data_IF_501886040640
#
_entry.id   IF_501886040640
#
_cell.length_a   1.000
_cell.length_b   1.000
_cell.length_c   1.000
_cell.angle_alpha   90.00
_cell.angle_beta   90.00
_cell.angle_gamma   90.00
#
_symmetry.space_group_name_H-M   'P 1'
#
loop_
_entity.id
_entity.type
_entity.pdbx_description
1 polymer ?
#
# COMPACT_ATOMS: atom_id res chain seq x y z
N UNK A 1 -5.44 11.81 -0.18
CA UNK A 1 -5.59 10.48 1.28
C UNK A 1 -4.22 9.95 1.68
N UNK A 2 -3.41 10.27 2.70
CA UNK A 2 -2.48 9.91 2.80
C UNK A 2 -2.52 8.44 2.78
N UNK A 3 -1.83 7.18 2.72
CA UNK A 3 -2.28 5.73 2.74
C UNK A 3 -2.35 5.51 4.25
N UNK A 4 -1.85 6.40 5.06
CA UNK A 4 -1.87 6.27 6.87
C UNK A 4 -3.21 6.09 7.34
N UNK A 5 -3.98 7.10 6.73
CA UNK A 5 -5.21 7.33 7.08
C UNK A 5 -6.27 5.96 6.48
N UNK A 6 -5.53 5.90 5.39
CA UNK A 6 -6.45 4.30 5.02
C UNK A 6 -6.53 3.05 5.88
N UNK A 7 -4.71 3.12 6.54
CA UNK A 7 -4.89 1.95 7.19
C UNK A 7 -5.19 1.87 8.65
N UNK A 8 -5.81 3.23 9.11
CA UNK A 8 -6.25 3.56 10.71
C UNK A 8 -7.82 3.33 10.22
N UNK A 9 -8.23 3.53 9.17
CA UNK A 9 -9.55 3.28 8.88
C UNK A 9 -9.65 1.86 9.00
N UNK A 10 -8.58 1.05 8.10
CA UNK A 10 -9.23 -0.42 8.26
C UNK A 10 -8.93 -1.18 9.36
N UNK A 11 -7.78 -0.82 10.44
CA UNK A 11 -7.59 -1.21 11.31
C UNK A 11 -9.22 -1.07 12.37
N UNK A 12 -9.44 0.30 12.21
CA UNK A 12 -11.24 0.38 13.05
C UNK A 12 -12.31 -0.32 12.55
N UNK A 13 -12.09 -1.22 11.32
CA UNK A 13 -13.16 -1.56 10.49
C UNK A 13 -13.73 -3.13 10.85
N UNK A 14 -11.68 -3.53 10.32
CA UNK A 14 -11.64 -4.94 10.13
C UNK A 14 -10.42 -5.58 11.10
N UNK A 15 -10.02 -4.58 12.18
CA UNK A 15 -8.99 -4.88 13.38
C UNK A 15 -7.53 -5.37 12.07
N UNK A 16 -6.47 -5.15 13.37
CA UNK A 16 -4.92 -5.39 12.82
C UNK A 16 -4.66 -6.62 11.83
N UNK A 17 -5.05 -7.87 12.18
CA UNK A 17 -4.88 -9.08 11.41
C UNK A 17 -5.21 -8.67 9.82
N UNK A 18 -6.92 -8.21 10.02
CA UNK A 18 -7.30 -8.16 8.52
C UNK A 18 -6.59 -7.06 7.25
N UNK A 19 -5.93 -5.84 8.28
CA UNK A 19 -5.65 -4.93 7.69
C UNK A 19 -4.22 -4.79 7.30
N UNK A 20 -3.35 -5.85 8.67
CA UNK A 20 -2.02 -6.58 7.68
C UNK A 20 -1.77 -7.23 6.14
N UNK A 21 -3.12 -8.30 6.47
CA UNK A 21 -3.32 -8.84 4.87
C UNK A 21 -3.48 -8.31 4.12
N UNK A 22 -4.54 -7.31 4.01
CA UNK A 22 -5.11 -6.18 2.98
C UNK A 22 -4.09 -5.20 2.51
N UNK A 23 -2.73 -4.76 3.36
CA UNK A 23 -1.77 -3.76 2.79
C UNK A 23 -0.36 -5.01 2.40
N UNK A 24 -0.32 -6.18 2.30
CA UNK A 24 0.24 -7.13 2.38
C UNK A 24 -0.01 -7.49 0.47
N UNK A 25 -1.61 -7.63 0.37
CA UNK A 25 -1.68 -7.48 -0.93
C UNK A 25 -1.90 -6.72 -1.74
N UNK A 26 -1.95 -5.51 -0.91
CA UNK A 26 -1.72 -3.73 -2.37
C UNK A 26 -0.66 -3.88 -2.43
N UNK A 27 0.10 -3.96 -1.61
CA UNK A 27 2.28 -3.58 -1.98
C UNK A 27 2.17 -4.46 -3.52
N UNK A 28 2.01 -5.82 -3.00
CA UNK A 28 1.66 -6.61 -4.32
C UNK A 28 1.01 -6.45 -6.06
N UNK A 29 -0.03 -5.44 -5.33
CA UNK A 29 -0.85 -5.32 -6.80
C UNK A 29 -0.36 -4.04 -7.29
N UNK A 30 0.31 -2.99 -6.28
CA UNK A 30 0.78 -1.59 -6.42
C UNK A 30 2.14 -1.78 -7.13
N UNK A 31 3.04 -2.57 -6.93
CA UNK A 31 4.08 -3.18 -7.27
C UNK A 31 4.28 -3.81 -8.55
N UNK A 32 3.26 -4.71 -8.89
CA UNK A 32 2.84 -5.35 -9.96
C UNK A 32 2.42 -4.08 -11.23
N UNK A 33 1.36 -3.28 -10.82
CA UNK A 33 1.06 -2.55 -11.52
C UNK A 33 2.05 -1.19 -12.25
N UNK A 34 3.23 -0.86 -11.10
CA UNK A 34 4.34 -0.26 -11.87
C UNK A 34 5.20 -0.60 -12.38
N UNK A 35 5.34 -1.96 -12.59
CA UNK A 35 6.09 -2.25 -13.29
C UNK A 35 5.44 -2.87 -14.99
N UNK A 36 4.05 -3.05 -14.62
CA UNK A 36 3.61 -3.46 -16.31
C UNK A 36 3.18 -2.24 -17.17
N UNK A 37 3.51 -2.14 -18.27
CA UNK A 37 3.31 -1.24 -19.48
C UNK A 37 2.04 -0.69 -19.61
N UNK A 38 0.95 -2.40 -19.75
CA UNK A 38 -0.25 -2.19 -19.76
C UNK A 38 -0.97 -1.45 -18.61
N UNK A 39 -0.72 -0.95 -17.90
CA UNK A 39 -1.13 -0.62 -16.61
C UNK A 39 -1.04 1.38 -16.35
N UNK A 40 -1.86 1.75 -16.50
CA UNK A 40 -1.43 3.49 -15.90
C UNK A 40 -0.33 3.88 -14.75
N UNK A 41 -0.69 3.04 -14.09
CA UNK A 41 0.74 3.38 -12.76
C UNK A 41 1.89 3.05 -13.26
N UNK A 42 1.95 2.69 -14.54
CA UNK A 42 3.25 2.57 -15.45
C UNK A 42 3.56 4.30 -15.90
N UNK A 43 2.76 4.56 -16.09
CA UNK A 43 2.33 5.35 -16.79
C UNK A 43 2.52 7.17 -15.53
N UNK A 44 3.74 8.17 -15.74
CA UNK A 44 3.68 9.58 -15.26
C UNK A 44 2.36 10.24 -15.42
N UNK A 45 1.31 11.01 -14.57
CA UNK A 45 2.29 11.09 -13.22
C UNK A 45 1.73 10.45 -12.20
N UNK A 46 0.97 8.80 -12.49
CA UNK A 46 0.82 8.25 -11.43
C UNK A 46 2.11 7.41 -11.06
N UNK A 47 3.02 6.87 -11.78
CA UNK A 47 4.03 5.66 -11.57
C UNK A 47 4.31 6.22 -10.40
N UNK A 48 5.11 7.26 -9.93
CA UNK A 48 5.37 8.40 -8.54
C UNK A 48 4.50 8.19 -7.54
N UNK A 49 3.39 8.35 -7.55
CA UNK A 49 1.75 8.04 -6.67
C UNK A 49 2.04 6.65 -6.53
N UNK A 50 1.91 5.68 -7.31
CA UNK A 50 1.68 4.78 -6.46
C UNK A 50 3.22 3.92 -6.23
N UNK A 51 4.43 4.45 -6.31
CA UNK A 51 5.54 4.12 -5.70
C UNK A 51 6.02 4.86 -3.79
N UNK A 52 5.69 5.97 -4.19
CA UNK A 52 5.11 6.09 -2.69
C UNK A 52 3.95 5.81 -2.12
N UNK A 53 2.77 5.18 -2.29
CA UNK A 53 2.17 4.70 -1.96
C UNK A 53 2.46 3.54 -0.91
N UNK A 54 2.89 2.48 -1.74
CA UNK A 54 3.69 1.03 -1.56
C UNK A 54 4.51 1.18 -0.68
N UNK A 55 5.77 2.45 -0.63
CA UNK A 55 6.74 2.22 0.03
C UNK A 55 5.94 3.23 1.82
N UNK A 56 5.14 3.54 1.75
CA UNK A 56 4.54 3.64 2.92
C UNK A 56 3.59 2.95 3.42
N UNK A 57 3.11 1.49 2.83
CA UNK A 57 2.95 0.79 3.24
C UNK A 57 3.80 -0.40 3.98
N UNK A 58 4.76 -0.31 3.23
CA UNK A 58 5.82 -1.20 3.73
C UNK A 58 6.96 -0.09 4.59
N UNK A 59 6.77 0.64 4.54
CA UNK A 59 7.16 1.48 5.76
C UNK A 59 6.35 1.14 7.33
N UNK A 60 4.89 1.06 7.43
CA UNK A 60 3.69 0.38 8.50
C UNK A 60 4.18 -0.46 8.29
N UNK A 61 4.10 -1.92 7.99
CA UNK A 61 4.27 -3.18 7.75
C UNK A 61 5.62 -3.82 8.79
N UNK A 62 6.29 -2.87 8.74
CA UNK A 62 8.04 -3.19 9.08
C UNK A 62 7.54 -2.67 10.68
N UNK A 63 7.00 -1.03 11.28
CA UNK A 63 6.33 -0.66 12.44
C UNK A 63 5.87 -2.05 13.07
N UNK A 64 4.92 -2.34 12.44
CA UNK A 64 3.67 -2.76 12.74
C UNK A 64 4.37 -4.29 13.26
N UNK A 65 5.39 -4.98 12.72
CA UNK A 65 6.17 -6.27 13.00
C UNK A 65 7.38 -5.70 14.11
N UNK A 66 7.41 -4.55 14.75
CA UNK A 66 8.14 -3.94 15.83
C UNK A 66 7.29 -4.31 17.04
N UNK A 67 7.53 -5.50 17.93
CA UNK A 67 7.01 -5.49 19.11
C UNK A 67 7.62 -4.45 20.76
#
# INVERSE_FOLDING_TARGET
>A
MEERSRIEFLIARDGLPATVEWVHTTVKIYRSAVLSNRHFAHSEPYRSRFIVAYLEFEQWLRSASTP
#
